data_IF_493650932651
#
_entry.id   IF_493650932651
#
_cell.length_a   1.000
_cell.length_b   1.000
_cell.length_c   1.000
_cell.angle_alpha   90.00
_cell.angle_beta   90.00
_cell.angle_gamma   90.00
#
_symmetry.space_group_name_H-M   'P 1'
#
loop_
_entity.id
_entity.type
_entity.pdbx_description
1 polymer ?
#
# COMPACT_ATOMS: atom_id res chain seq x y z
N UNK A 1 16.38 -5.32 13.50
CA UNK A 1 16.79 -5.33 14.93
C UNK A 1 16.23 -3.90 15.80
N UNK A 2 16.00 -2.78 14.48
CA UNK A 2 15.41 -1.59 15.37
C UNK A 2 13.64 -1.88 15.64
N UNK A 3 13.14 -2.29 14.87
CA UNK A 3 11.69 -2.67 14.39
C UNK A 3 11.17 -3.13 15.43
N UNK A 4 12.55 -4.78 15.99
CA UNK A 4 11.73 -5.35 17.27
C UNK A 4 11.63 -4.75 18.46
N UNK A 5 12.65 -3.69 18.67
CA UNK A 5 12.79 -3.27 20.10
C UNK A 5 11.81 -1.94 19.92
N UNK A 6 11.46 -1.36 19.21
CA UNK A 6 9.99 0.12 18.99
C UNK A 6 8.78 -0.74 19.70
N UNK A 7 8.74 -1.92 19.38
CA UNK A 7 7.49 -2.43 20.07
C UNK A 7 7.77 -3.05 21.86
N UNK A 8 9.34 -3.34 21.98
CA UNK A 8 9.38 -3.26 23.65
C UNK A 8 9.50 -2.69 24.63
N UNK A 9 9.60 -0.99 23.90
CA UNK A 9 9.98 0.22 24.72
C UNK A 9 8.45 0.83 25.21
N UNK A 10 8.06 0.72 24.46
CA UNK A 10 6.54 0.96 25.13
C UNK A 10 5.69 0.17 25.97
N UNK A 11 6.28 -1.06 26.65
CA UNK A 11 6.18 -2.04 27.51
C UNK A 11 7.12 -2.05 28.79
N UNK A 12 7.32 -1.50 29.19
CA UNK A 12 8.11 -1.42 30.06
C UNK A 12 8.69 0.42 31.03
N UNK A 13 7.72 0.58 31.47
CA UNK A 13 8.05 1.20 32.73
C UNK A 13 6.39 1.54 33.30
N UNK A 14 5.98 0.41 34.51
CA UNK A 14 4.86 1.14 35.65
C UNK A 14 4.32 -0.37 36.15
N UNK A 15 4.66 -0.75 37.30
CA UNK A 15 4.44 -1.84 38.38
C UNK A 15 2.68 -1.05 38.49
N UNK A 16 1.85 -2.18 38.13
CA UNK A 16 0.87 -1.71 38.61
C UNK A 16 -0.32 -1.75 37.56
N UNK A 17 -1.70 -2.20 36.96
CA UNK A 17 -2.97 -2.12 36.05
C UNK A 17 -1.99 -1.91 34.38
N UNK A 18 -2.47 -3.05 34.02
CA UNK A 18 -2.66 -3.46 32.52
C UNK A 18 -2.56 -2.74 31.37
N UNK A 19 -2.03 -1.86 31.50
CA UNK A 19 -2.48 -0.88 29.78
C UNK A 19 -2.05 -1.84 28.99
N UNK A 20 -2.70 -1.69 27.68
CA UNK A 20 -2.75 -2.51 26.39
C UNK A 20 -2.43 -1.54 25.59
N UNK A 21 -1.49 -1.78 24.41
CA UNK A 21 -0.82 -0.90 23.89
C UNK A 21 -1.73 -1.22 22.49
N UNK A 22 -2.76 -0.52 21.66
CA UNK A 22 -3.23 -0.70 20.54
C UNK A 22 -2.68 -0.78 19.47
N UNK A 23 -3.59 -1.27 18.26
CA UNK A 23 -3.20 -1.11 16.71
C UNK A 23 -2.08 0.34 16.46
N UNK A 24 -0.61 -0.49 16.28
CA UNK A 24 0.29 1.05 15.92
C UNK A 24 0.40 1.19 14.63
N UNK A 25 0.12 2.73 14.68
CA UNK A 25 0.53 2.93 12.41
C UNK A 25 2.45 2.95 12.96
N UNK A 26 3.03 2.80 11.26
CA UNK A 26 3.91 3.18 11.31
C UNK A 26 4.24 3.60 10.11
N UNK A 27 5.42 4.48 9.75
CA UNK A 27 5.82 5.55 8.22
C UNK A 27 7.06 5.70 8.53
N UNK A 28 7.61 5.67 7.28
CA UNK A 28 9.40 6.65 7.38
C UNK A 28 9.69 7.44 7.90
N UNK A 29 10.43 8.25 8.64
CA UNK A 29 10.93 9.18 8.34
C UNK A 29 11.60 10.24 7.41
N UNK A 30 11.80 9.50 6.01
CA UNK A 30 12.40 9.94 5.30
C UNK A 30 14.28 9.91 5.29
N UNK A 31 14.03 9.83 6.27
CA UNK A 31 15.89 10.01 7.12
C UNK A 31 16.63 8.27 7.57
N UNK A 32 15.82 7.07 7.19
CA UNK A 32 16.65 6.03 7.19
C UNK A 32 16.08 5.40 8.67
N UNK A 33 14.99 6.10 9.36
CA UNK A 33 14.04 6.29 10.82
C UNK A 33 13.03 5.99 10.26
N UNK A 34 11.88 5.88 11.15
CA UNK A 34 10.57 5.44 11.52
C UNK A 34 9.59 6.85 12.32
N UNK A 35 8.31 6.82 12.19
CA UNK A 35 7.32 7.39 12.96
C UNK A 35 6.17 6.09 13.39
N UNK A 36 6.49 6.59 14.45
CA UNK A 36 5.33 5.10 14.76
C UNK A 36 4.25 6.07 15.92
N UNK A 37 3.00 5.68 15.67
CA UNK A 37 1.87 6.05 16.75
C UNK A 37 1.44 4.49 17.46
N UNK A 38 0.75 5.50 18.54
CA UNK A 38 -0.04 3.87 19.57
C UNK A 38 -0.57 4.45 20.45
N UNK A 39 -1.54 3.70 21.24
CA UNK A 39 -2.55 3.89 21.97
C UNK A 39 -2.19 3.18 23.00
N UNK A 40 -2.00 3.84 24.59
CA UNK A 40 -1.86 3.83 25.96
C UNK A 40 -3.27 3.09 26.43
N UNK A 41 -4.03 2.33 26.30
CA UNK A 41 -5.32 2.21 27.41
C UNK A 41 -5.04 2.42 28.84
N UNK A 42 -5.98 3.79 29.68
CA UNK A 42 -5.90 3.96 31.31
C UNK A 42 -6.49 3.28 32.04
N UNK A 43 -7.32 2.24 30.85
CA UNK A 43 -8.43 1.52 31.99
C UNK A 43 -10.16 2.03 31.59
N UNK A 44 -11.30 1.43 31.72
CA UNK A 44 -12.62 1.67 30.98
C UNK A 44 -12.16 2.35 29.28
N UNK A 45 -13.32 3.71 29.27
CA UNK A 45 -13.50 4.05 27.97
C UNK A 45 -11.87 5.01 27.76
N UNK A 46 -11.27 5.00 28.37
CA UNK A 46 -9.94 6.20 28.36
C UNK A 46 -8.72 5.86 27.79
N UNK A 47 -8.40 6.61 27.14
CA UNK A 47 -7.31 6.07 26.00
C UNK A 47 -6.00 6.87 26.12
N UNK A 48 -4.78 7.20 25.41
CA UNK A 48 -3.82 8.06 25.27
C UNK A 48 -3.33 7.47 24.03
N UNK A 49 -3.43 8.66 22.85
CA UNK A 49 -2.37 8.28 21.59
C UNK A 49 -1.65 9.65 21.75
N UNK A 50 -0.18 8.26 21.39
CA UNK A 50 1.17 8.97 20.99
C UNK A 50 1.64 8.51 20.32
N UNK A 51 2.76 9.88 19.69
CA UNK A 51 3.68 9.53 18.24
C UNK A 51 5.32 9.34 18.73
N UNK A 52 5.73 8.84 18.11
CA UNK A 52 7.47 9.28 18.36
C UNK A 52 8.15 8.78 17.22
N UNK A 53 9.45 9.32 16.89
CA UNK A 53 9.88 9.32 16.10
C UNK A 53 11.31 9.05 16.49
N UNK A 54 11.91 7.95 15.70
CA UNK A 54 12.75 6.62 15.72
C UNK A 54 13.97 6.87 14.86
N UNK A 55 14.94 7.08 15.78
CA UNK A 55 16.00 7.10 14.33
C UNK A 55 16.65 5.92 13.42
N UNK A 56 17.20 5.97 12.36
CA UNK A 56 17.98 4.35 11.79
C UNK A 56 18.61 3.72 13.10
N UNK A 57 19.21 4.45 13.72
CA UNK A 57 19.93 3.86 15.34
C UNK A 57 18.84 3.03 16.10
N UNK A 58 17.69 3.35 16.13
CA UNK A 58 16.75 2.92 17.67
C UNK A 58 16.40 3.88 18.11
N UNK A 59 17.22 5.38 18.16
CA UNK A 59 17.10 6.39 19.29
C UNK A 59 15.87 7.26 19.57
N UNK A 60 15.22 7.46 20.32
CA UNK A 60 14.47 8.45 20.04
C UNK A 60 14.98 9.77 19.60
N UNK A 61 14.23 10.52 18.54
CA UNK A 61 15.02 11.58 17.75
C UNK A 61 14.13 12.78 18.61
N UNK A 62 12.94 12.66 18.91
CA UNK A 62 12.04 14.41 19.22
C UNK A 62 12.86 14.48 20.70
N UNK A 63 13.02 15.15 21.44
CA UNK A 63 13.62 16.01 22.46
C UNK A 63 12.81 15.89 23.34
N UNK A 64 11.37 15.76 23.59
CA UNK A 64 10.70 15.50 24.86
C UNK A 64 10.18 14.35 24.62
N UNK A 65 10.86 12.96 23.85
CA UNK A 65 10.37 11.35 23.79
C UNK A 65 8.58 11.62 23.06
N UNK A 66 8.14 10.97 23.25
CA UNK A 66 6.83 10.39 23.02
C UNK A 66 5.74 11.78 23.23
N UNK A 67 5.55 12.10 22.22
CA UNK A 67 4.65 12.92 21.77
C UNK A 67 2.93 12.56 22.35
N UNK A 68 2.07 12.97 23.27
CA UNK A 68 0.88 12.72 23.39
C UNK A 68 0.29 13.45 22.65
N UNK A 69 -0.88 13.25 21.44
CA UNK A 69 -1.74 13.89 20.59
C UNK A 69 -3.23 13.70 20.83
N UNK A 70 -3.04 12.85 21.70
CA UNK A 70 -5.16 13.01 22.63
C UNK A 70 -5.30 12.08 23.76
N UNK A 71 -6.14 12.23 24.67
CA UNK A 71 -6.39 11.95 25.48
C UNK A 71 -7.94 11.40 25.54
N UNK A 72 -8.50 11.21 24.12
CA UNK A 72 -10.15 10.96 24.00
C UNK A 72 -10.33 9.64 24.16
N UNK A 73 -11.55 9.35 25.06
CA UNK A 73 -12.41 8.41 24.93
C UNK A 73 -11.59 7.12 23.38
N UNK A 74 -11.69 6.12 23.91
CA UNK A 74 -11.16 4.48 23.21
C UNK A 74 -12.25 4.73 22.50
N UNK A 75 -11.56 4.93 21.09
CA UNK A 75 -11.94 4.31 19.66
C UNK A 75 -12.70 2.87 19.84
N UNK A 76 -14.05 3.15 19.66
CA UNK A 76 -14.69 1.52 19.55
C UNK A 76 -14.27 1.53 18.03
N UNK A 77 -12.65 0.51 17.85
CA UNK A 77 -12.45 0.07 16.85
C UNK A 77 -11.53 0.01 15.87
N UNK A 78 -11.06 1.31 15.91
CA UNK A 78 -10.51 2.05 14.62
C UNK A 78 -8.85 2.49 14.89
N UNK A 79 -8.68 1.82 13.65
CA UNK A 79 -7.18 1.67 13.31
C UNK A 79 -6.58 3.09 13.49
N UNK A 80 -5.01 3.46 14.03
CA UNK A 80 -4.23 4.86 13.81
C UNK A 80 -3.64 4.66 12.70
N UNK A 81 -3.57 5.61 11.73
CA UNK A 81 -3.12 5.83 10.51
C UNK A 81 -2.37 7.53 10.58
N UNK A 82 -0.95 6.82 10.01
CA UNK A 82 0.10 7.89 10.18
C UNK A 82 0.42 8.26 8.51
N UNK A 83 0.47 9.38 8.26
CA UNK A 83 0.95 9.84 6.67
C UNK A 83 2.16 10.67 7.00
N UNK A 84 3.32 10.61 6.01
CA UNK A 84 4.18 11.80 5.73
C UNK A 84 4.33 12.63 4.76
N UNK A 85 5.03 13.48 4.23
CA UNK A 85 5.24 14.54 3.50
C UNK A 85 6.75 13.44 3.14
N UNK A 86 7.82 12.92 3.69
CA UNK A 86 8.68 12.57 3.60
C UNK A 86 9.92 13.54 3.94
N UNK A 87 9.76 15.13 4.54
CA UNK A 87 10.32 16.05 4.62
C UNK A 87 10.89 15.87 6.11
N UNK A 88 9.44 15.30 6.91
CA UNK A 88 9.94 14.98 8.46
C UNK A 88 8.42 15.95 8.93
N UNK A 89 7.81 16.00 8.20
CA UNK A 89 6.41 16.62 8.79
C UNK A 89 5.25 15.40 8.66
N UNK A 90 4.42 15.31 9.79
CA UNK A 90 3.22 14.00 9.72
C UNK A 90 2.22 14.83 10.28
N UNK A 91 1.27 14.31 9.11
CA UNK A 91 -0.28 13.91 9.51
C UNK A 91 -0.44 12.44 10.03
N UNK A 92 -1.11 12.78 11.52
CA UNK A 92 -1.98 11.36 12.37
C UNK A 92 -3.13 12.00 12.38
N UNK A 93 -3.90 10.69 11.71
CA UNK A 93 -5.09 10.90 11.54
C UNK A 93 -5.69 9.82 12.43
N UNK A 94 -7.09 9.60 13.13
CA UNK A 94 -7.44 9.33 14.08
C UNK A 94 -9.22 9.58 14.51
N UNK A 95 -10.24 8.51 14.28
CA UNK A 95 -11.51 8.87 14.88
C UNK A 95 -12.17 10.54 14.60
N UNK A 96 -12.15 11.19 13.43
CA UNK A 96 -12.73 12.05 12.95
C UNK A 96 -11.84 13.11 13.86
N UNK A 97 -10.87 13.03 13.88
CA UNK A 97 -9.23 14.00 14.20
C UNK A 97 -8.16 13.80 13.39
N UNK A 98 -7.90 15.28 13.15
CA UNK A 98 -6.49 15.02 12.48
C UNK A 98 -5.62 16.04 12.93
N UNK A 99 -4.10 15.77 12.62
CA UNK A 99 -3.38 16.57 13.85
C UNK A 99 -1.67 16.11 12.99
N UNK A 100 -1.42 17.81 12.93
CA UNK A 100 -0.36 17.77 11.76
C UNK A 100 0.85 18.22 12.74
N UNK A 101 1.86 17.38 12.98
CA UNK A 101 3.24 17.58 13.74
C UNK A 101 4.30 18.37 12.65
N UNK A 102 5.35 19.10 13.14
CA UNK A 102 6.50 19.57 12.21
C UNK A 102 7.39 18.05 12.63
N UNK A 103 8.36 18.05 12.09
CA UNK A 103 9.76 17.48 12.27
C UNK A 103 10.26 17.62 13.40
N UNK A 104 10.07 18.83 14.18
CA UNK A 104 10.52 18.21 15.78
C UNK A 104 9.56 17.72 16.75
N UNK A 105 8.17 17.64 15.95
CA UNK A 105 7.28 16.99 16.64
C UNK A 105 6.45 18.09 17.80
N UNK A 106 6.49 19.26 16.98
CA UNK A 106 5.34 20.40 18.06
C UNK A 106 3.83 20.10 17.13
N UNK A 107 2.99 20.17 17.67
CA UNK A 107 1.74 20.51 17.12
C UNK A 107 1.49 21.64 16.55
N UNK A 108 1.93 20.84 15.19
CA UNK A 108 1.15 22.79 14.04
C UNK A 108 -0.32 22.69 14.20
N UNK A 109 -0.85 22.41 14.38
CA UNK A 109 -2.48 22.21 14.01
C UNK A 109 -3.48 21.02 14.63
N UNK A 110 -4.59 21.05 14.73
CA UNK A 110 -5.23 19.78 15.00
C UNK A 110 -6.68 20.19 14.65
N UNK A 111 -7.69 19.30 13.92
CA UNK A 111 -8.69 19.25 13.39
C UNK A 111 -10.06 18.60 13.29
N UNK A 112 -11.30 18.42 12.98
CA UNK A 112 -11.60 17.86 12.78
C UNK A 112 -11.68 17.11 11.02
N UNK A 113 -11.83 16.06 10.75
CA UNK A 113 -11.49 15.65 9.77
C UNK A 113 -12.62 14.15 9.18
N UNK A 114 -12.83 13.90 8.09
CA UNK A 114 -13.30 12.70 7.84
C UNK A 114 -12.72 11.91 6.60
N UNK A 115 -11.34 11.82 7.14
CA UNK A 115 -10.41 10.90 6.34
C UNK A 115 -10.44 9.29 6.77
N UNK A 116 -10.26 8.49 5.56
CA UNK A 116 -10.58 7.54 5.45
C UNK A 116 -9.36 6.24 5.46
N UNK A 117 -8.96 5.22 6.21
CA UNK A 117 -8.00 4.16 6.29
C UNK A 117 -7.09 4.23 5.17
N UNK A 118 -7.69 4.49 4.02
CA UNK A 118 -7.03 4.48 2.61
C UNK A 118 -6.29 5.52 2.10
N UNK A 119 -6.20 6.71 3.26
CA UNK A 119 -5.99 7.83 3.09
C UNK A 119 -4.15 7.79 2.63
N UNK A 120 -3.57 8.58 1.58
CA UNK A 120 -2.45 8.29 1.38
C UNK A 120 -1.63 10.01 1.79
N UNK A 121 -0.21 10.26 1.40
CA UNK A 121 -0.01 11.60 1.28
C UNK A 121 -0.50 11.89 -0.36
N UNK A 122 -0.11 13.52 -0.24
CA UNK A 122 -0.46 14.23 -1.85
C UNK A 122 1.04 14.42 -2.29
N UNK A 123 2.02 14.42 -1.73
CA UNK A 123 3.63 14.44 -2.32
C UNK A 123 3.99 16.03 -1.97
N UNK A 124 2.95 16.66 -1.18
CA UNK A 124 3.14 18.22 -1.49
C UNK A 124 2.75 18.89 0.21
N UNK A 125 3.10 17.77 1.32
CA UNK A 125 2.72 18.04 2.69
C UNK A 125 0.95 17.55 3.24
N UNK A 126 0.13 17.20 2.58
CA UNK A 126 -1.33 17.29 2.26
C UNK A 126 -1.45 15.88 2.33
N UNK A 127 -2.69 15.37 2.18
CA UNK A 127 -3.25 13.55 2.40
C UNK A 127 -4.01 13.86 1.26
N UNK A 128 -4.31 13.01 0.46
CA UNK A 128 -5.86 12.42 -0.49
C UNK A 128 -6.41 11.51 0.39
N UNK A 129 -7.59 11.37 0.64
CA UNK A 129 -8.64 10.40 1.42
C UNK A 129 -9.58 10.05 0.31
N UNK A 130 -9.84 8.91 0.08
CA UNK A 130 -11.31 8.15 -0.67
C UNK A 130 -12.22 8.04 0.39
N UNK A 131 -13.62 8.60 0.19
CA UNK A 131 -14.58 7.89 0.82
C UNK A 131 -16.28 8.00 -0.27
N UNK A 132 -16.73 7.08 0.05
CA UNK A 132 -18.08 6.57 -0.44
C UNK A 132 -18.90 7.83 -0.11
N UNK A 133 -19.56 8.11 -1.12
CA UNK A 133 -20.86 9.18 -0.88
C UNK A 133 -22.01 8.62 -1.51
N UNK A 134 -23.54 8.58 -0.39
CA UNK A 134 -24.51 8.14 -1.29
C UNK A 134 -25.29 9.29 -1.79
N UNK A 135 -25.92 9.15 -2.94
CA UNK A 135 -26.95 10.49 -3.53
C UNK A 135 -28.17 9.11 -3.04
N UNK A 136 -28.74 10.29 -2.83
CA UNK A 136 -30.25 10.13 -2.42
C UNK A 136 -31.16 10.21 -3.93
N UNK A 137 -30.93 11.24 -4.80
CA UNK A 137 -31.39 11.06 -6.31
C UNK A 137 -31.12 9.70 -7.21
N UNK A 138 -29.87 9.55 -6.92
CA UNK A 138 -29.64 8.26 -7.77
C UNK A 138 -29.67 6.82 -7.50
N UNK A 139 -29.86 6.62 -5.67
CA UNK A 139 -30.32 5.75 -4.37
C UNK A 139 -28.75 5.05 -5.19
N UNK A 140 -27.74 5.52 -5.00
CA UNK A 140 -26.29 4.70 -5.05
C UNK A 140 -25.21 5.11 -4.73
N UNK A 141 -24.16 4.72 -4.27
CA UNK A 141 -22.67 5.17 -3.57
C UNK A 141 -22.12 5.55 -4.81
N UNK A 142 -21.07 6.46 -4.68
CA UNK A 142 -20.15 7.29 -5.71
C UNK A 142 -18.82 7.40 -4.91
N UNK A 143 -17.87 6.77 -5.28
CA UNK A 143 -16.61 7.32 -4.79
C UNK A 143 -16.10 8.55 -5.21
N UNK A 144 -15.62 9.53 -3.88
CA UNK A 144 -14.98 10.45 -4.01
C UNK A 144 -13.42 10.79 -3.35
N UNK A 145 -13.20 11.51 -3.46
CA UNK A 145 -11.30 11.74 -3.30
C UNK A 145 -11.87 13.15 -2.76
N UNK A 146 -11.06 13.56 -1.42
CA UNK A 146 -11.18 14.72 -0.73
C UNK A 146 -9.23 14.82 0.03
N UNK A 147 -8.94 15.78 -0.83
CA UNK A 147 -7.89 16.37 -0.51
C UNK A 147 -7.64 17.40 0.60
N UNK A 148 -6.83 17.46 1.73
CA UNK A 148 -6.90 18.15 2.61
C UNK A 148 -4.79 18.69 2.57
N UNK A 149 -4.87 20.37 2.38
CA UNK A 149 -3.72 20.77 2.72
C UNK A 149 -3.10 20.70 3.40
N UNK A 150 -1.29 21.28 3.34
CA UNK A 150 -0.50 21.07 4.36
C UNK A 150 -1.07 21.93 5.50
N UNK A 151 -2.51 23.24 5.58
CA UNK A 151 -2.46 23.78 6.84
C UNK A 151 -4.00 22.95 6.85
N UNK A 152 -4.53 22.07 6.28
CA UNK A 152 -6.13 21.58 6.97
C UNK A 152 -7.34 22.08 6.42
N UNK A 153 -6.91 22.73 5.72
CA UNK A 153 -8.31 22.87 4.59
C UNK A 153 -8.36 21.93 3.82
N UNK A 154 -9.85 22.06 2.86
CA UNK A 154 -9.81 21.20 1.25
C UNK A 154 -10.02 22.13 0.61
N UNK A 155 -9.03 22.00 -0.35
CA UNK A 155 -8.51 22.59 -1.65
C UNK A 155 -9.74 22.30 -2.33
N UNK A 156 -10.07 21.04 -2.25
CA UNK A 156 -11.44 20.40 -3.72
C UNK A 156 -12.68 20.49 -2.65
N UNK A 157 -12.98 21.45 -1.46
CA UNK A 157 -14.02 21.49 -0.64
C UNK A 157 -14.15 20.55 -0.02
N UNK A 158 -14.99 20.38 1.27
CA UNK A 158 -15.63 19.45 2.07
C UNK A 158 -16.08 18.21 1.45
N UNK A 159 -16.36 18.07 0.20
CA UNK A 159 -17.43 17.27 -0.19
C UNK A 159 -16.05 16.21 -1.71
N UNK A 160 -15.26 17.12 -1.48
CA UNK A 160 -13.58 16.75 -2.65
C UNK A 160 -14.46 16.51 -4.18
N UNK A 161 -13.71 15.40 -4.96
CA UNK A 161 -14.36 14.93 -6.00
C UNK A 161 -14.63 14.07 -6.32
N UNK A 162 -15.95 14.32 -6.86
CA UNK A 162 -16.69 12.63 -7.51
C UNK A 162 -16.55 12.30 -8.60
N UNK A 163 -16.24 10.69 -7.95
CA UNK A 163 -15.76 9.58 -9.17
C UNK A 163 -16.65 9.79 -10.69
N UNK A 164 -16.12 10.04 -12.07
CA UNK A 164 -17.61 9.49 -13.14
C UNK A 164 -17.99 7.91 -12.67
N UNK A 165 -17.35 7.27 -12.24
CA UNK A 165 -17.80 5.86 -12.30
C UNK A 165 -19.30 5.38 -11.56
N UNK A 166 -19.87 5.35 -12.05
CA UNK A 166 -21.26 4.43 -11.07
C UNK A 166 -21.42 3.27 -10.99
N UNK A 167 -21.40 2.91 -9.70
CA UNK A 167 -22.17 1.35 -9.30
C UNK A 167 -21.73 0.16 -8.57
N UNK A 168 -20.50 0.72 -7.84
CA UNK A 168 -19.43 -0.13 -6.98
C UNK A 168 -19.47 -0.75 -5.41
N UNK A 169 -18.68 -1.79 -5.41
CA UNK A 169 -18.03 -2.21 -4.26
C UNK A 169 -16.52 -2.20 -4.32
N UNK A 170 -16.18 -1.33 -3.02
CA UNK A 170 -14.96 -1.45 -2.08
C UNK A 170 -13.65 -1.27 -2.28
N UNK A 171 -13.03 -1.69 -3.86
CA UNK A 171 -11.89 -1.92 -4.11
C UNK A 171 -11.57 -0.16 -5.11
N UNK A 172 -11.07 0.64 -4.35
CA UNK A 172 -10.29 1.99 -5.17
C UNK A 172 -8.82 1.80 -4.56
N UNK A 173 -7.95 2.04 -5.44
CA UNK A 173 -6.51 2.51 -5.05
C UNK A 173 -6.04 4.37 -5.29
N UNK A 174 -5.77 4.60 -4.52
CA UNK A 174 -5.09 6.29 -4.86
C UNK A 174 -3.52 6.12 -4.89
N UNK A 175 -2.80 6.95 -5.43
CA UNK A 175 -1.53 7.57 -5.74
C UNK A 175 -1.49 8.97 -5.87
N UNK A 176 -0.68 9.60 -5.69
CA UNK A 176 -0.54 10.78 -5.62
C UNK A 176 0.08 11.00 -7.09
N UNK A 177 -0.33 12.11 -8.05
CA UNK A 177 0.14 12.54 -9.36
C UNK A 177 1.68 13.47 -8.84
N UNK A 178 2.34 13.68 -8.10
CA UNK A 178 3.25 14.60 -7.68
C UNK A 178 3.54 16.00 -7.69
N UNK A 179 1.86 16.29 -7.94
CA UNK A 179 1.71 17.48 -8.40
C UNK A 179 0.34 18.28 -7.72
N UNK A 180 0.36 17.63 -6.40
CA UNK A 180 -0.84 18.20 -5.69
C UNK A 180 -2.19 17.54 -6.25
N UNK A 181 -2.24 16.81 -7.05
CA UNK A 181 -3.20 15.74 -7.59
C UNK A 181 -3.40 14.34 -7.26
N UNK A 182 -4.09 13.99 -7.73
CA UNK A 182 -4.55 12.31 -7.43
C UNK A 182 -4.60 11.61 -8.75
N UNK A 183 -3.82 10.25 -8.74
CA UNK A 183 -4.83 9.36 -9.59
C UNK A 183 -5.11 8.30 -9.27
N UNK A 184 -6.91 8.27 -9.48
CA UNK A 184 -7.59 7.19 -9.07
C UNK A 184 -7.66 5.57 -9.64
N UNK A 185 -7.40 5.11 -9.15
CA UNK A 185 -8.12 3.05 -10.04
C UNK A 185 -8.86 2.81 -9.49
N UNK A 186 -9.98 2.33 -10.04
CA UNK A 186 -11.12 2.14 -9.43
C UNK A 186 -11.65 0.63 -10.12
N UNK A 187 -11.74 -0.88 -9.21
CA UNK A 187 -12.42 -1.84 -10.17
C UNK A 187 -14.03 -1.94 -10.51
N UNK A 188 -14.46 -1.62 -11.05
CA UNK A 188 -16.09 -1.83 -11.43
C UNK A 188 -16.89 -2.82 -10.76
N UNK A 189 -17.82 -3.39 -10.95
CA UNK A 189 -18.74 -4.44 -10.95
C UNK A 189 -18.82 -5.68 -11.59
N UNK A 190 -18.63 -5.31 -12.83
CA UNK A 190 -18.25 -6.20 -14.13
C UNK A 190 -16.49 -6.50 -13.99
N UNK A 191 -16.05 -6.19 -12.70
CA UNK A 191 -14.43 -6.56 -12.54
C UNK A 191 -13.78 -6.06 -13.92
N UNK A 192 -14.05 -4.76 -14.28
CA UNK A 192 -13.54 -3.39 -15.40
C UNK A 192 -12.51 -2.99 -14.40
N UNK A 193 -11.47 -2.25 -14.50
CA UNK A 193 -10.67 -1.55 -14.18
C UNK A 193 -10.34 -0.39 -14.77
N UNK A 194 -11.10 0.91 -13.86
CA UNK A 194 -11.16 2.32 -14.57
C UNK A 194 -10.11 3.23 -13.94
N UNK A 195 -9.30 4.20 -14.50
CA UNK A 195 -8.54 5.07 -13.91
C UNK A 195 -9.09 6.59 -13.86
N UNK A 196 -8.76 7.63 -13.58
CA UNK A 196 -9.04 8.96 -13.22
C UNK A 196 -7.70 9.91 -12.75
N UNK A 197 -7.64 11.02 -13.47
CA UNK A 197 -6.45 12.14 -12.82
C UNK A 197 -7.28 13.45 -12.32
N UNK A 198 -7.15 13.74 -11.24
CA UNK A 198 -7.14 15.07 -10.93
C UNK A 198 -6.04 15.90 -10.47
N UNK A 199 -6.17 16.87 -10.62
CA UNK A 199 -5.10 17.95 -10.62
C UNK A 199 -5.34 18.66 -9.96
N UNK A 200 -4.63 19.70 -8.96
CA UNK A 200 -4.02 20.09 -7.63
C UNK A 200 -5.60 21.30 -7.79
N UNK A 201 -6.06 21.70 -8.42
CA UNK A 201 -7.85 22.65 -8.27
C UNK A 201 -8.63 21.70 -8.33
N UNK A 202 -8.78 20.16 -8.14
CA UNK A 202 -9.67 19.04 -8.13
C UNK A 202 -10.61 18.98 -9.90
N UNK A 203 -9.92 19.49 -11.05
CA UNK A 203 -10.58 19.09 -12.17
C UNK A 203 -10.11 17.68 -12.44
N UNK A 204 -10.99 16.97 -12.95
CA UNK A 204 -10.73 15.58 -13.65
C UNK A 204 -9.88 16.19 -15.11
N UNK A 205 -8.84 15.46 -15.33
CA UNK A 205 -7.70 15.39 -16.40
C UNK A 205 -8.42 14.82 -17.66
N UNK A 206 -8.41 13.38 -17.12
CA UNK A 206 -8.63 12.15 -18.68
C UNK A 206 -10.05 12.25 -19.02
N UNK A 207 -10.62 11.59 -19.64
CA UNK A 207 -11.94 11.56 -20.58
C UNK A 207 -12.73 11.10 -19.41
N UNK A 208 -14.23 11.85 -19.59
CA UNK A 208 -15.13 12.14 -18.81
C UNK A 208 -15.83 10.77 -17.44
N UNK A 209 -15.67 9.72 -18.78
CA UNK A 209 -15.89 8.27 -17.90
C UNK A 209 -14.56 7.54 -17.61
N UNK A 210 -13.40 8.81 -17.38
CA UNK A 210 -12.01 7.53 -17.07
C UNK A 210 -11.58 6.87 -17.80
N UNK A 211 -10.68 6.57 -17.92
CA UNK A 211 -9.35 5.64 -18.87
C UNK A 211 -10.29 4.13 -18.64
N UNK A 212 -10.62 3.42 -19.27
CA UNK A 212 -10.51 1.94 -19.48
C UNK A 212 -9.29 1.33 -19.51
N UNK A 213 -8.86 0.63 -18.04
CA UNK A 213 -7.92 -0.05 -18.40
C UNK A 213 -7.76 -1.24 -18.65
N UNK A 214 -8.97 -2.44 -18.43
CA UNK A 214 -8.97 -3.99 -18.89
C UNK A 214 -10.31 -4.37 -18.06
N UNK A 215 -10.61 -5.45 -18.60
CA UNK A 215 -11.51 -6.01 -18.31
C UNK A 215 -11.03 -7.94 -17.16
N UNK A 216 -12.11 -8.55 -16.69
CA UNK A 216 -11.72 -9.77 -15.95
C UNK A 216 -11.10 -9.74 -14.96
N UNK A 217 -10.45 -7.85 -14.27
CA UNK A 217 -9.57 -8.17 -13.22
C UNK A 217 -10.26 -8.43 -12.04
N UNK A 218 -9.81 -9.26 -11.42
CA UNK A 218 -9.24 -9.20 -9.60
C UNK A 218 -8.26 -8.66 -9.09
N UNK A 219 -7.99 -8.87 -7.36
CA UNK A 219 -7.38 -8.04 -7.02
C UNK A 219 -5.69 -7.46 -8.17
N UNK A 220 -6.31 -5.64 -8.00
CA UNK A 220 -4.92 -4.98 -8.60
C UNK A 220 -4.72 -4.16 -7.44
N UNK A 221 -3.17 -3.78 -7.54
CA UNK A 221 -2.42 -2.65 -7.17
C UNK A 221 -1.80 -1.67 -8.04
N UNK A 222 -1.66 -0.56 -7.41
CA UNK A 222 -0.83 0.42 -8.68
C UNK A 222 0.17 1.31 -7.65
N UNK A 223 1.12 1.41 -8.96
CA UNK A 223 2.36 2.26 -8.79
C UNK A 223 2.69 3.54 -9.63
N UNK A 224 3.40 4.86 -8.72
CA UNK A 224 3.34 5.68 -9.47
C UNK A 224 4.44 5.57 -10.96
N UNK A 225 4.79 5.62 -12.09
CA UNK A 225 5.08 6.20 -13.42
C UNK A 225 6.81 7.11 -13.03
N UNK A 226 6.38 7.69 -11.68
CA UNK A 226 6.97 9.11 -11.60
C UNK A 226 6.99 9.85 -12.75
N UNK A 227 6.12 10.27 -13.55
CA UNK A 227 5.86 11.15 -14.50
C UNK A 227 4.52 11.82 -14.21
N UNK A 228 3.86 11.50 -13.49
CA UNK A 228 2.04 11.99 -13.58
C UNK A 228 1.42 11.35 -13.63
N UNK A 229 1.52 9.50 -14.90
CA UNK A 229 0.97 8.92 -14.68
C UNK A 229 0.81 7.20 -13.54
N UNK A 230 0.25 6.10 -14.05
CA UNK A 230 0.28 5.34 -13.25
C UNK A 230 0.45 4.13 -14.06
N UNK A 231 1.27 2.55 -12.94
CA UNK A 231 1.46 1.83 -13.85
C UNK A 231 -0.07 0.60 -12.53
N UNK A 232 -0.87 -0.05 -13.42
CA UNK A 232 -1.98 -1.02 -12.81
C UNK A 232 -0.85 -2.31 -13.05
N UNK A 233 -0.66 -3.26 -11.76
CA UNK A 233 -1.19 -4.77 -12.37
C UNK A 233 -2.50 -5.34 -11.45
N UNK A 234 -2.90 -6.42 -12.38
CA UNK A 234 -3.89 -6.95 -11.82
C UNK A 234 -3.99 -8.82 -12.31
N UNK A 235 -4.97 -9.63 -11.29
CA UNK A 235 -5.05 -10.77 -11.86
C UNK A 235 -6.08 -10.76 -13.00
N UNK A 236 -6.02 -11.53 -14.17
CA UNK A 236 -6.90 -11.68 -14.94
C UNK A 236 -7.43 -13.10 -14.62
N UNK A 237 -8.56 -13.14 -14.54
CA UNK A 237 -9.42 -14.29 -14.16
C UNK A 237 -10.73 -14.11 -15.14
N UNK A 238 -10.90 -15.58 -15.44
CA UNK A 238 -12.09 -16.38 -16.81
C UNK A 238 -13.04 -16.62 -16.09
N UNK A 239 -14.25 -16.09 -15.59
CA UNK A 239 -15.24 -16.75 -15.39
C UNK A 239 -15.68 -17.65 -16.12
N UNK A 240 -15.45 -18.70 -17.02
CA UNK A 240 -16.41 -19.52 -17.57
C UNK A 240 -17.08 -20.45 -16.65
N UNK A 241 -18.28 -20.63 -16.63
CA UNK A 241 -18.72 -21.76 -16.52
C UNK A 241 -18.83 -23.70 -17.23
N UNK A 242 -18.07 -24.08 -16.21
CA UNK A 242 -18.13 -25.68 -16.91
C UNK A 242 -16.73 -25.93 -17.24
N UNK A 243 -15.50 -24.58 -16.95
CA UNK A 243 -14.39 -24.98 -16.78
C UNK A 243 -13.42 -25.45 -16.23
N UNK A 244 -12.52 -26.11 -16.08
CA UNK A 244 -11.94 -26.35 -14.50
C UNK A 244 -10.71 -24.83 -14.59
N UNK A 245 -11.08 -24.43 -13.37
CA UNK A 245 -10.28 -22.69 -13.47
C UNK A 245 -9.05 -22.69 -14.04
N UNK A 246 -8.64 -22.48 -15.33
CA UNK A 246 -7.19 -22.00 -15.19
C UNK A 246 -7.02 -21.35 -14.13
N UNK A 247 -5.98 -21.15 -13.53
CA UNK A 247 -5.31 -20.23 -12.47
C UNK A 247 -5.32 -18.82 -12.98
N UNK A 248 -5.52 -17.77 -12.09
CA UNK A 248 -5.28 -16.47 -12.96
C UNK A 248 -4.03 -16.21 -13.41
N UNK A 249 -4.53 -15.21 -14.61
CA UNK A 249 -2.82 -14.89 -15.27
C UNK A 249 -2.52 -13.72 -14.16
N UNK A 250 -1.61 -13.00 -14.39
CA UNK A 250 -0.67 -11.75 -13.83
C UNK A 250 -0.74 -10.84 -15.41
N UNK A 251 -1.40 -9.42 -15.27
CA UNK A 251 -0.70 -8.96 -16.30
C UNK A 251 -0.64 -6.99 -15.60
N UNK A 252 -0.21 -6.19 -16.52
CA UNK A 252 0.19 -4.87 -15.95
C UNK A 252 -0.40 -4.29 -17.27
N UNK A 253 -0.67 -2.84 -17.10
CA UNK A 253 -0.78 -1.93 -17.91
C UNK A 253 -0.25 -0.55 -17.72
N UNK A 254 0.44 0.36 -18.61
CA UNK A 254 0.91 1.67 -18.05
C UNK A 254 -0.21 2.39 -18.70
N UNK A 255 -0.31 3.60 -17.71
CA UNK A 255 -1.17 4.73 -18.54
C UNK A 255 0.01 6.01 -18.22
N UNK A 256 -0.25 6.92 -18.89
CA UNK A 256 1.05 8.25 -18.83
C UNK A 256 -0.52 9.21 -18.56
N UNK A 257 0.17 10.62 -18.19
CA UNK A 257 0.11 12.13 -17.63
C UNK A 257 -1.76 12.02 -18.10
N UNK A 258 -1.65 12.27 -19.54
CA UNK A 258 -2.35 12.21 -20.82
C UNK A 258 -3.44 11.45 -20.22
N UNK A 259 -3.43 10.28 -20.05
CA UNK A 259 -4.09 9.05 -20.08
C UNK A 259 -4.43 8.34 -21.15
N UNK A 260 -3.47 8.00 -21.65
CA UNK A 260 -3.27 7.15 -22.93
C UNK A 260 -2.47 5.73 -22.19
N UNK A 261 -3.04 4.96 -22.84
CA UNK A 261 -3.01 3.54 -22.56
C UNK A 261 -1.53 3.50 -23.40
N UNK A 262 -0.15 2.84 -22.36
CA UNK A 262 1.18 3.06 -23.31
C UNK A 262 1.52 1.61 -23.65
N UNK A 263 1.65 0.39 -22.65
CA UNK A 263 1.89 -0.85 -23.56
C UNK A 263 0.33 -1.86 -24.17
N UNK A 264 0.92 -2.64 -24.52
CA UNK A 264 -0.29 -3.64 -25.53
C UNK A 264 -1.73 -3.48 -24.96
N UNK A 265 -2.69 -3.37 -26.18
CA UNK A 265 -3.81 -3.83 -25.61
C UNK A 265 -3.93 -4.91 -24.80
N UNK A 266 -4.80 -4.76 -23.86
CA UNK A 266 -5.13 -5.92 -22.76
C UNK A 266 -4.50 -6.32 -22.15
N UNK A 267 -3.33 -5.58 -22.04
CA UNK A 267 -2.18 -5.47 -20.86
C UNK A 267 -0.56 -6.35 -21.09
N UNK A 268 0.17 -5.79 -20.56
CA UNK A 268 1.33 -6.99 -21.21
C UNK A 268 1.55 -8.02 -20.11
N UNK A 269 1.59 -9.26 -20.86
CA UNK A 269 1.53 -9.99 -19.47
C UNK A 269 3.26 -10.57 -18.70
N UNK A 270 2.77 -10.89 -17.04
CA UNK A 270 3.74 -10.29 -16.21
C UNK A 270 3.86 -12.36 -15.54
N UNK A 271 3.21 -13.19 -15.31
CA UNK A 271 3.09 -13.95 -15.34
C UNK A 271 1.89 -14.96 -16.00
N UNK A 272 1.79 -15.73 -16.82
CA UNK A 272 0.45 -16.32 -17.69
C UNK A 272 1.07 -17.97 -16.93
N UNK A 273 -0.14 -18.43 -16.73
CA UNK A 273 -0.62 -20.14 -16.50
C UNK A 273 -0.07 -20.42 -18.53
N UNK A 274 0.52 -21.81 -17.77
CA UNK A 274 0.95 -22.74 -18.63
C UNK A 274 -0.50 -23.18 -19.44
N UNK A 275 -0.50 -23.17 -20.91
CA UNK A 275 -1.52 -23.53 -21.91
C UNK A 275 -2.03 -24.77 -20.89
N UNK A 276 -3.41 -25.15 -21.35
CA UNK A 276 -4.41 -26.03 -20.84
C UNK A 276 -3.78 -27.38 -21.13
N UNK A 277 -3.22 -28.26 -20.17
CA UNK A 277 -2.63 -29.77 -19.96
C UNK A 277 -0.99 -29.70 -19.75
N UNK A 278 -1.21 -28.30 -19.18
CA UNK A 278 0.52 -28.04 -18.11
C UNK A 278 -0.04 -28.92 -17.01
N UNK A 279 0.74 -29.95 -16.48
CA UNK A 279 0.60 -30.28 -15.22
C UNK A 279 0.79 -29.84 -14.12
N UNK A 280 1.10 -28.48 -13.96
CA UNK A 280 1.24 -27.70 -13.17
C UNK A 280 1.75 -26.14 -13.56
N UNK A 281 0.30 -25.29 -13.67
CA UNK A 281 0.40 -24.17 -14.43
C UNK A 281 0.58 -23.38 -13.20
N UNK A 282 1.45 -21.99 -13.75
CA UNK A 282 1.68 -20.80 -13.01
C UNK A 282 0.26 -20.23 -12.54
N UNK A 283 0.22 -20.01 -10.87
CA UNK A 283 -1.36 -19.29 -10.53
C UNK A 283 -0.84 -18.41 -9.69
N UNK A 284 -0.32 -16.65 -10.39
CA UNK A 284 0.16 -15.81 -9.54
C UNK A 284 -1.39 -15.64 -9.00
N UNK A 285 -0.70 -15.23 -7.13
CA UNK A 285 -1.90 -14.24 -6.69
C UNK A 285 -1.57 -13.30 -5.65
N UNK A 286 -2.12 -12.49 -5.12
CA UNK A 286 -1.82 -11.30 -4.39
C UNK A 286 -0.76 -10.35 -4.68
N UNK A 287 -1.01 -9.94 -6.04
CA UNK A 287 0.29 -9.17 -6.64
C UNK A 287 0.54 -7.60 -5.52
N UNK A 288 1.69 -7.49 -5.75
CA UNK A 288 2.20 -6.12 -5.27
C UNK A 288 2.94 -5.35 -6.48
N UNK A 289 3.25 -4.04 -6.01
CA UNK A 289 3.85 -3.28 -7.63
C UNK A 289 4.57 -2.00 -6.48
N UNK A 290 5.90 -2.21 -7.22
CA UNK A 290 6.25 -0.55 -6.88
C UNK A 290 7.30 -0.03 -7.93
N UNK A 291 7.06 1.65 -7.78
CA UNK A 291 8.10 2.18 -9.03
C UNK A 291 9.41 1.55 -8.85
N UNK A 292 10.14 1.49 -10.09
CA UNK A 292 11.85 1.58 -10.36
C UNK A 292 12.07 2.96 -10.56
N UNK A 293 11.35 3.85 -10.39
CA UNK A 293 11.74 5.45 -10.51
C UNK A 293 12.24 6.08 -12.28
N UNK A 294 12.40 4.94 -13.05
CA UNK A 294 12.42 5.17 -14.18
C UNK A 294 11.39 5.11 -15.23
N UNK A 295 9.92 4.94 -14.58
CA UNK A 295 8.70 4.72 -15.49
C UNK A 295 8.36 3.76 -16.03
N UNK A 296 9.04 2.31 -15.40
CA UNK A 296 8.58 0.88 -15.17
C UNK A 296 8.33 0.26 -13.51
N UNK A 297 8.79 -0.38 -13.43
CA UNK A 297 8.22 -1.07 -12.03
C UNK A 297 8.36 -2.70 -11.90
N UNK A 298 8.67 -3.20 -10.74
CA UNK A 298 9.20 -3.98 -9.71
C UNK A 298 7.37 -4.74 -9.64
N UNK A 299 7.11 -6.21 -10.22
CA UNK A 299 5.80 -6.46 -9.39
C UNK A 299 6.61 -7.80 -8.91
N UNK A 300 5.77 -8.12 -7.99
CA UNK A 300 5.87 -9.29 -7.08
C UNK A 300 4.60 -10.17 -6.63
N UNK A 301 4.58 -11.57 -6.51
CA UNK A 301 3.33 -12.29 -6.44
C UNK A 301 3.69 -13.80 -5.92
N UNK A 302 3.08 -14.05 -5.37
CA UNK A 302 2.90 -15.91 -4.84
C UNK A 302 2.56 -16.98 -5.72
N UNK A 303 3.03 -17.86 -6.10
CA UNK A 303 2.86 -19.12 -6.66
C UNK A 303 3.51 -20.21 -5.83
N UNK A 304 2.29 -20.73 -5.01
CA UNK A 304 2.07 -22.04 -4.64
C UNK A 304 2.27 -23.52 -5.71
N UNK A 305 1.95 -23.13 -6.46
CA UNK A 305 1.59 -24.24 -7.40
C UNK A 305 2.60 -24.60 -8.29
N UNK A 306 3.87 -24.07 -8.72
CA UNK A 306 4.95 -24.46 -9.48
C UNK A 306 5.89 -25.13 -8.47
N UNK A 307 5.36 -25.67 -7.44
CA UNK A 307 6.20 -25.81 -6.65
C UNK A 307 6.24 -26.58 -5.12
N UNK A 308 4.89 -27.68 -5.02
CA UNK A 308 4.26 -27.77 -3.89
C UNK A 308 5.05 -28.77 -3.01
N UNK A 309 5.41 -28.49 -2.04
CA UNK A 309 4.48 -28.05 -0.62
C UNK A 309 4.90 -26.89 -0.31
N UNK A 310 5.81 -26.03 -1.49
CA UNK A 310 6.98 -24.50 -0.95
C UNK A 310 5.53 -23.55 -1.38
N UNK A 311 5.72 -22.34 -0.27
CA UNK A 311 4.99 -21.52 -1.29
C UNK A 311 6.25 -20.69 -1.26
N UNK A 312 6.05 -19.93 -3.00
CA UNK A 312 7.31 -19.38 -3.51
C UNK A 312 6.56 -17.88 -3.52
N UNK A 313 7.62 -16.64 -3.41
CA UNK A 313 7.32 -15.46 -3.93
C UNK A 313 8.16 -15.43 -4.85
N UNK A 314 7.28 -15.05 -6.34
CA UNK A 314 8.20 -14.36 -7.37
C UNK A 314 8.97 -13.34 -7.92
N UNK A 315 9.42 -12.38 -8.79
CA UNK A 315 9.11 -11.32 -9.27
C UNK A 315 9.34 -11.14 -10.41
N UNK A 316 9.32 -9.74 -11.26
CA UNK A 316 9.33 -9.26 -12.79
C UNK A 316 9.60 -7.83 -12.39
N UNK A 317 10.61 -7.64 -13.13
CA UNK A 317 10.80 -6.17 -13.41
C UNK A 317 10.08 -5.74 -15.04
N UNK A 318 9.47 -4.71 -15.44
CA UNK A 318 8.75 -4.41 -16.40
C UNK A 318 9.21 -2.75 -16.20
N UNK A 319 9.70 -2.13 -17.98
CA UNK A 319 10.47 -1.33 -17.70
C UNK A 319 9.63 -0.08 -18.72
N UNK A 320 10.13 1.06 -19.17
CA UNK A 320 8.61 2.29 -19.22
C UNK A 320 7.87 1.81 -20.67
N UNK A 321 8.91 0.79 -21.55
CA UNK A 321 8.24 1.19 -22.61
C UNK A 321 7.52 -0.65 -22.94
N UNK A 322 7.49 -1.21 -21.82
CA UNK A 322 6.84 -2.33 -21.27
C UNK A 322 7.36 -4.02 -21.47
N UNK A 323 8.80 -3.92 -21.62
CA UNK A 323 9.41 -5.02 -21.92
C UNK A 323 10.07 -5.41 -20.73
N UNK A 324 9.99 -6.94 -20.34
CA UNK A 324 10.21 -7.97 -19.59
C UNK A 324 11.55 -8.35 -19.29
N UNK A 325 11.76 -8.02 -18.31
CA UNK A 325 13.55 -7.48 -17.53
C UNK A 325 14.06 -8.84 -16.72
N UNK A 326 13.22 -9.17 -16.43
CA UNK A 326 14.05 -10.83 -15.64
C UNK A 326 13.67 -11.95 -16.40
N UNK A 327 13.67 -13.22 -16.18
CA UNK A 327 13.03 -14.46 -16.75
C UNK A 327 11.54 -15.11 -16.62
N UNK A 328 11.11 -14.92 -18.13
CA UNK A 328 9.83 -15.30 -18.43
C UNK A 328 9.27 -15.71 -17.41
N UNK A 329 7.89 -15.63 -17.01
CA UNK A 329 7.06 -15.79 -16.23
C UNK A 329 7.65 -15.89 -14.35
N UNK A 330 8.62 -14.59 -14.18
CA UNK A 330 9.29 -14.08 -12.86
C UNK A 330 10.56 -15.12 -12.60
N UNK A 331 11.40 -14.63 -11.80
CA UNK A 331 12.35 -14.98 -11.09
C UNK A 331 11.75 -15.19 -9.49
N UNK A 332 11.92 -16.21 -9.07
CA UNK A 332 11.76 -16.86 -7.45
C UNK A 332 12.65 -15.71 -7.02
N UNK A 333 12.20 -15.12 -5.79
CA UNK A 333 13.11 -14.73 -4.84
C UNK A 333 13.03 -15.12 -2.86
N UNK A 334 12.31 -15.61 -3.22
CA UNK A 334 11.82 -16.03 -1.83
C UNK A 334 10.82 -17.50 -2.12
N UNK A 335 11.40 -19.16 -1.05
CA UNK A 335 10.51 -19.58 -0.64
C UNK A 335 10.56 -20.17 1.14
N UNK A 336 9.69 -20.39 1.28
CA UNK A 336 9.96 -21.52 1.92
C UNK A 336 8.60 -22.40 2.22
N UNK A 337 9.40 -24.19 2.86
CA UNK A 337 7.97 -25.13 3.07
C UNK A 337 7.43 -24.63 4.10
N UNK A 338 6.30 -24.34 3.98
CA UNK A 338 5.07 -23.91 5.07
C UNK A 338 3.51 -24.12 4.74
N UNK A 339 3.09 -24.65 5.62
CA UNK A 339 1.80 -24.95 5.61
C UNK A 339 0.87 -23.88 5.56
N UNK A 340 1.20 -22.75 6.05
CA UNK A 340 0.38 -21.27 5.59
C UNK A 340 1.16 -20.48 4.67
N UNK A 341 0.09 -19.90 3.86
CA UNK A 341 0.81 -18.73 3.02
C UNK A 341 1.17 -17.61 3.61
N UNK A 342 2.44 -17.22 3.31
CA UNK A 342 3.31 -16.28 3.27
C UNK A 342 2.43 -14.85 3.44
N UNK A 343 2.69 -13.91 4.42
CA UNK A 343 2.57 -12.48 4.07
C UNK A 343 3.60 -11.28 3.78
N UNK A 344 3.15 -10.66 3.19
CA UNK A 344 3.70 -9.96 2.20
C UNK A 344 3.61 -8.58 2.09
N UNK A 345 4.51 -7.58 2.07
CA UNK A 345 4.85 -5.91 1.69
C UNK A 345 6.20 -5.78 1.70
N UNK A 346 5.66 -4.84 0.11
CA UNK A 346 6.87 -4.23 -0.50
C UNK A 346 7.19 -2.78 -0.37
N UNK A 347 8.13 -2.18 -0.72
CA UNK A 347 8.32 -1.18 -1.01
C UNK A 347 9.62 -0.42 -2.04
N UNK A 348 9.95 0.46 -2.67
CA UNK A 348 10.92 0.84 -3.33
C UNK A 348 11.71 0.84 -2.48
N UNK A 349 13.20 0.96 -3.14
CA UNK A 349 14.35 1.06 -2.08
C UNK A 349 14.78 2.63 -2.98
N UNK A 350 14.07 3.34 -3.65
CA UNK A 350 14.28 4.49 -4.63
C UNK A 350 15.46 4.86 -5.63
N UNK A 351 16.15 3.45 -5.59
CA UNK A 351 17.33 3.33 -6.40
C UNK A 351 17.08 2.12 -7.66
N UNK A 352 15.59 1.95 -8.00
CA UNK A 352 15.69 0.92 -8.85
C UNK A 352 15.49 -0.39 -8.13
N UNK A 353 15.47 -0.56 -7.28
CA UNK A 353 15.27 -1.87 -6.51
C UNK A 353 13.75 -1.60 -5.67
N UNK A 354 14.08 -3.09 -4.77
CA UNK A 354 12.72 -3.24 -3.71
C UNK A 354 12.95 -3.73 -2.27
N UNK A 355 12.05 -3.32 -1.64
CA UNK A 355 12.28 -3.89 0.21
C UNK A 355 11.62 -4.70 0.02
N UNK A 356 11.48 -5.98 0.42
CA UNK A 356 10.65 -6.82 0.41
C UNK A 356 10.23 -7.64 2.40
N UNK A 357 9.02 -7.39 2.91
CA UNK A 357 9.05 -8.18 4.23
C UNK A 357 8.31 -9.32 4.54
N UNK A 358 8.83 -10.52 4.83
CA UNK A 358 7.98 -11.62 4.86
C UNK A 358 7.54 -12.39 5.71
N UNK A 359 6.28 -12.76 6.49
CA UNK A 359 6.05 -13.56 7.66
C UNK A 359 5.23 -14.70 7.37
N UNK A 360 5.72 -15.74 7.69
CA UNK A 360 5.64 -16.66 7.46
C UNK A 360 5.89 -18.03 9.05
N UNK A 361 4.82 -18.89 9.02
CA UNK A 361 5.10 -19.90 9.90
C UNK A 361 5.74 -21.16 9.18
N UNK A 362 6.55 -21.57 9.50
CA UNK A 362 7.79 -23.28 8.80
C UNK A 362 7.29 -24.13 9.34
N UNK A 363 6.52 -25.08 8.33
CA UNK A 363 6.27 -26.23 8.67
C UNK A 363 7.19 -27.39 9.39
N UNK A 364 8.59 -27.17 8.68
CA UNK A 364 9.71 -28.00 9.64
C UNK A 364 10.29 -28.01 10.68
N UNK A 365 10.08 -26.84 11.30
CA UNK A 365 10.85 -26.40 12.46
C UNK A 365 9.55 -26.53 13.69
N UNK A 366 9.72 -27.80 14.14
CA UNK A 366 8.82 -27.90 15.30
C UNK A 366 8.86 -27.01 16.30
N UNK A 367 8.67 -26.09 16.72
CA UNK A 367 8.96 -25.37 17.86
C UNK A 367 8.57 -23.75 17.59
N UNK A 368 9.09 -23.26 16.71
CA UNK A 368 9.33 -21.72 16.02
C UNK A 368 7.73 -21.69 15.53
N UNK A 369 7.49 -20.12 15.78
CA UNK A 369 6.74 -19.48 15.19
C UNK A 369 6.66 -18.01 14.61
N UNK A 370 6.15 -17.92 13.72
CA UNK A 370 6.44 -16.93 13.38
C UNK A 370 8.19 -16.49 12.49
N UNK A 371 8.51 -16.64 11.14
CA UNK A 371 9.40 -16.31 10.49
C UNK A 371 9.34 -14.84 10.02
N UNK A 372 9.99 -13.51 10.69
CA UNK A 372 10.09 -12.32 9.82
C UNK A 372 10.96 -12.08 9.11
N UNK A 373 11.53 -12.29 7.54
CA UNK A 373 12.28 -12.18 6.87
C UNK A 373 12.64 -10.99 6.22
N UNK A 374 13.48 -10.16 5.86
CA UNK A 374 13.82 -8.79 5.09
C UNK A 374 14.11 -9.41 3.65
N UNK A 375 14.38 -9.10 2.29
CA UNK A 375 15.05 -9.03 1.44
C UNK A 375 14.83 -7.91 0.47
N UNK A 376 16.28 -7.47 0.11
CA UNK A 376 16.41 -6.15 -0.84
C UNK A 376 16.95 -6.87 -2.33
N UNK A 377 16.03 -6.31 -3.28
CA UNK A 377 16.34 -6.97 -4.27
C UNK A 377 17.33 -5.58 -4.99
N UNK A 378 17.95 -6.01 -5.72
CA UNK A 378 18.96 -4.66 -6.69
C UNK A 378 17.82 -5.13 -7.95
N UNK A 379 18.25 -3.53 -8.84
CA UNK A 379 17.21 -3.56 -10.20
C UNK A 379 17.63 -4.50 -11.02
N UNK A 380 18.66 -5.20 -11.23
CA UNK A 380 19.00 -6.13 -11.56
C UNK A 380 18.39 -7.53 -11.75
N UNK A 381 17.80 -7.76 -10.58
CA UNK A 381 16.98 -9.09 -10.00
C UNK A 381 18.18 -9.67 -8.78
N UNK A 382 19.29 -9.19 -8.58
CA UNK A 382 19.92 -9.89 -7.38
C UNK A 382 19.55 -9.76 -6.00
N UNK A 383 19.56 -10.29 -5.11
CA UNK A 383 19.00 -10.60 -3.81
C UNK A 383 20.15 -10.00 -3.15
N UNK A 384 20.24 -8.89 -2.36
CA UNK A 384 21.43 -8.01 -2.03
C UNK A 384 22.01 -8.75 -0.72
N UNK A 385 20.67 -9.02 -0.08
CA UNK A 385 20.98 -9.95 1.41
C UNK A 385 20.65 -11.31 1.75
N UNK A 386 21.38 -11.90 0.75
CA UNK A 386 21.42 -13.29 0.34
C UNK A 386 20.47 -14.19 -0.01
N UNK A 387 20.43 -15.12 -0.21
CA UNK A 387 19.13 -16.29 -0.32
C UNK A 387 18.52 -16.62 0.30
N UNK A 388 16.94 -16.24 0.05
CA UNK A 388 15.77 -15.52 1.30
C UNK A 388 15.88 -14.56 2.09
N UNK A 389 17.23 -13.65 1.65
CA UNK A 389 16.91 -12.38 2.58
C UNK A 389 17.60 -12.66 4.16
N UNK A 390 17.64 -11.62 4.71
CA UNK A 390 17.84 -11.65 6.62
C UNK A 390 16.47 -12.04 7.45
N UNK A 391 16.80 -13.37 8.54
CA UNK A 391 15.71 -13.31 9.45
C UNK A 391 16.23 -11.98 10.63
N UNK A 392 15.19 -10.87 10.94
CA UNK A 392 14.66 -10.13 11.60
C UNK A 392 14.51 -10.13 12.93
N UNK A 393 13.75 -12.01 13.27
CA UNK A 393 13.23 -12.36 14.70
C UNK A 393 14.01 -12.90 15.16
#
# INVERSE_FOLDING_TARGET
MALTAALCTAGCCYPFSLSYVGYPGITSDGSGGAIATYEISKGGDESEVYVRRIGADGSALWPNGDILISTDQKPESEQLEIVTDGLGEVIVYWVGQVTKLDAEGNILWQKEGKLSYSTITDGSGGVLSPYSIYSEEEKARSASVLRMDSDGNFPWGEKGVSMPFSGYMQTLRLISDGAGGAIVVQRNTNYQIFAQRINSEGDTLWRQEGVFVCANADDFEVASDGSGGVIITWMHVVYSEGASPSGPDLYAQRVDAEGNILWQPEGMPICVGAPAGSLVPAMPTQPRIVSDGEGGAIIIWKDHHRRPPEFCIYAQKIDSEGNIQWPKDGMQIWHLKTNQSPWYKMVSDSSGGAVIVVWCDPAEIAGERGLLQALRLHSTGNNIWGDNGVLVS
#
